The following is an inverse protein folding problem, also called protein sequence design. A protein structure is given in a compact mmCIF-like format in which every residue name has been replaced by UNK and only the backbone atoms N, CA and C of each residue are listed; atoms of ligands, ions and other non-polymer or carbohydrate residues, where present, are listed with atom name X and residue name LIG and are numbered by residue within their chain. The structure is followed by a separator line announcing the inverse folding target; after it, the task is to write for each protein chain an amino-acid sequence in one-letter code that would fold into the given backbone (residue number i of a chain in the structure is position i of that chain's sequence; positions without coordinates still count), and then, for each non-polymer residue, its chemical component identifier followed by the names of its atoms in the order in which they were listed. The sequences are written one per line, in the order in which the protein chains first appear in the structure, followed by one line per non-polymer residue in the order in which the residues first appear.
data_IF_736464790601
#
_entry.id   IF_736464790601
#
_cell.length_a   1.000
_cell.length_b   1.000
_cell.length_c   1.000
_cell.angle_alpha   90.00
_cell.angle_beta   90.00
_cell.angle_gamma   90.00
#
_symmetry.space_group_name_H-M   'P 1'
#
loop_
_entity.id
_entity.type
_entity.pdbx_description
1 polymer ?
#
# COMPACT_ATOMS: atom_id res chain seq x y z
N UNK A 1 -13.07 -16.53 8.37
CA UNK A 1 -13.75 -16.58 9.42
C UNK A 1 -12.75 -15.95 10.31
N UNK A 2 -12.96 -14.35 10.22
CA UNK A 2 -12.22 -13.90 12.08
C UNK A 2 -13.09 -12.49 11.67
N UNK A 3 -13.60 -12.10 12.97
CA UNK A 3 -15.02 -11.19 13.13
C UNK A 3 -14.23 -10.32 13.94
N UNK A 4 -14.37 -8.34 13.52
CA UNK A 4 -13.85 -7.38 13.98
C UNK A 4 -14.84 -7.13 14.75
N UNK A 5 -14.35 -7.05 16.33
CA UNK A 5 -14.88 -6.82 17.34
C UNK A 5 -15.35 -5.16 17.52
N UNK A 6 -16.45 -4.61 17.71
CA UNK A 6 -16.59 -3.12 17.97
C UNK A 6 -16.68 -2.84 19.37
N UNK A 7 -16.56 -1.46 19.43
CA UNK A 7 -17.06 -0.59 20.45
C UNK A 7 -15.97 -0.48 21.82
N UNK A 8 -15.79 0.35 22.72
CA UNK A 8 -16.85 1.57 22.88
C UNK A 8 -16.00 2.65 23.50
N UNK A 9 -16.68 3.75 23.65
CA UNK A 9 -16.63 5.12 23.67
C UNK A 9 -15.44 5.90 25.51
N UNK A 10 -14.99 7.26 25.48
CA UNK A 10 -15.26 7.81 26.97
C UNK A 10 -14.08 8.54 26.41
N UNK A 11 -14.11 9.84 26.86
CA UNK A 11 -15.08 11.49 27.23
C UNK A 11 -14.24 12.38 27.54
N UNK A 12 -14.42 13.72 27.16
CA UNK A 12 -14.91 14.87 27.21
C UNK A 12 -13.73 15.08 28.36
N UNK A 13 -12.87 16.03 27.61
CA UNK A 13 -12.07 17.59 28.52
C UNK A 13 -11.75 18.64 28.03
N UNK A 14 -12.75 19.43 27.50
CA UNK A 14 -12.90 20.83 28.46
C UNK A 14 -11.47 21.67 28.69
N UNK A 15 -11.89 23.12 28.08
CA UNK A 15 -11.09 24.74 28.13
C UNK A 15 -9.67 24.89 27.37
N UNK A 16 -9.70 25.98 26.87
CA UNK A 16 -9.55 27.08 27.20
C UNK A 16 -10.15 28.26 25.97
N UNK A 17 -11.13 29.67 26.86
CA UNK A 17 -10.31 30.45 25.97
C UNK A 17 -9.85 31.62 25.24
N UNK A 18 -10.06 32.12 23.71
CA UNK A 18 -9.19 33.39 23.45
C UNK A 18 -10.28 34.30 22.97
N UNK A 19 -10.00 35.47 24.16
CA UNK A 19 -10.52 36.59 23.99
C UNK A 19 -9.32 37.22 23.09
N UNK A 20 -10.20 37.50 21.79
CA UNK A 20 -9.36 38.75 21.19
C UNK A 20 -9.87 39.90 20.65
N UNK A 21 -9.81 40.88 21.06
CA UNK A 21 -10.42 42.24 21.44
C UNK A 21 -9.47 43.13 20.85
N UNK A 22 -9.83 43.48 19.81
CA UNK A 22 -8.97 44.19 18.82
C UNK A 22 -10.09 45.78 18.07
N UNK A 23 -8.98 47.22 18.73
CA UNK A 23 -9.83 48.51 18.82
C UNK A 23 -9.59 49.28 17.57
N UNK A 24 -10.46 49.99 17.40
CA UNK A 24 -10.21 51.72 17.05
C UNK A 24 -10.39 51.73 15.43
N UNK A 25 -10.85 52.43 14.73
CA UNK A 25 -10.59 53.53 14.51
C UNK A 25 -11.90 54.47 13.63
N UNK A 26 -11.79 55.73 14.24
CA UNK A 26 -13.06 56.74 14.54
C UNK A 26 -12.95 57.91 12.99
N UNK A 27 -13.52 58.15 12.47
CA UNK A 27 -14.18 59.54 11.69
C UNK A 27 -15.11 59.80 11.29
N UNK A 28 -15.69 60.84 11.78
CA UNK A 28 -16.60 61.44 11.46
C UNK A 28 -18.20 62.12 10.91
N UNK A 29 -18.76 62.41 11.71
CA UNK A 29 -19.87 63.37 11.26
C UNK A 29 -19.22 64.48 10.32
N UNK A 30 -20.46 64.45 9.16
CA UNK A 30 -21.35 65.88 9.22
C UNK A 30 -23.07 65.71 8.97
N UNK A 31 -23.62 66.17 9.55
CA UNK A 31 -24.56 67.41 8.44
C UNK A 31 -25.67 66.48 7.76
N UNK A 32 -27.11 66.15 8.47
CA UNK A 32 -28.04 66.41 7.48
C UNK A 32 -28.04 67.46 6.13
N UNK A 33 -28.34 67.14 5.23
CA UNK A 33 -29.17 68.20 4.07
C UNK A 33 -29.51 66.60 2.95
N UNK A 34 -31.22 67.77 2.68
CA UNK A 34 -31.81 66.64 1.86
C UNK A 34 -31.11 66.26 0.45
N UNK A 35 -31.41 65.05 -0.02
CA UNK A 35 -32.01 65.14 -1.15
C UNK A 35 -32.97 64.04 -1.53
N UNK A 36 -34.68 64.72 -1.59
CA UNK A 36 -35.61 64.53 -2.64
C UNK A 36 -35.41 62.94 -3.26
N UNK A 37 -36.93 62.48 -2.77
CA UNK A 37 -37.45 60.79 -3.89
C UNK A 37 -37.53 61.13 -5.36
N UNK A 38 -36.52 60.38 -6.36
CA UNK A 38 -37.08 60.26 -7.70
C UNK A 38 -37.33 58.60 -7.34
N UNK A 39 -38.53 58.17 -7.93
CA UNK A 39 -39.04 57.18 -8.07
C UNK A 39 -38.44 56.71 -9.73
N UNK A 40 -37.13 55.88 -9.46
CA UNK A 40 -38.11 55.92 -11.34
C UNK A 40 -38.18 53.49 -11.17
N UNK A 41 -39.30 53.42 -11.53
CA UNK A 41 -39.61 51.87 -11.79
C UNK A 41 -38.57 51.48 -12.76
N UNK A 42 -38.14 50.30 -12.66
CA UNK A 42 -37.21 48.88 -13.01
C UNK A 42 -37.90 47.99 -12.92
N UNK A 43 -38.99 47.18 -13.49
CA UNK A 43 -39.56 45.95 -13.07
C UNK A 43 -38.60 45.44 -13.29
N UNK A 44 -37.96 45.02 -12.31
CA UNK A 44 -36.82 43.47 -12.19
C UNK A 44 -38.00 42.13 -12.05
N UNK A 45 -37.95 42.24 -13.24
CA UNK A 45 -38.85 40.36 -13.38
C UNK A 45 -38.11 39.25 -12.60
N UNK A 46 -38.61 39.41 -11.67
CA UNK A 46 -37.91 37.88 -10.53
C UNK A 46 -38.18 36.77 -11.34
N UNK A 47 -37.28 36.25 -11.48
CA UNK A 47 -37.07 34.66 -11.94
C UNK A 47 -37.79 33.68 -10.80
N UNK A 48 -38.21 33.02 -10.38
CA UNK A 48 -39.08 32.18 -9.44
C UNK A 48 -37.83 31.08 -9.77
N UNK A 49 -36.71 30.26 -9.12
CA UNK A 49 -36.67 29.12 -9.06
C UNK A 49 -36.73 28.11 -7.85
N UNK A 50 -36.57 26.65 -8.19
CA UNK A 50 -36.92 25.84 -7.19
C UNK A 50 -35.65 25.01 -6.84
N UNK A 51 -35.56 25.13 -5.62
CA UNK A 51 -34.00 25.27 -4.89
C UNK A 51 -34.24 23.60 -3.97
N UNK A 52 -32.85 23.22 -3.94
CA UNK A 52 -32.76 21.95 -3.03
C UNK A 52 -31.61 21.89 -1.87
N UNK A 53 -32.11 22.03 -1.07
CA UNK A 53 -30.81 21.89 0.15
C UNK A 53 -29.84 20.71 0.53
N UNK A 54 -29.02 20.39 0.15
CA UNK A 54 -27.64 19.73 0.30
C UNK A 54 -27.60 19.63 1.87
N UNK A 55 -27.06 17.97 1.83
CA UNK A 55 -26.89 17.65 3.17
C UNK A 55 -25.76 16.69 3.02
N UNK A 56 -24.97 17.17 4.12
CA UNK A 56 -23.83 16.87 4.00
C UNK A 56 -23.29 15.27 4.52
N UNK A 57 -22.74 14.77 3.08
CA UNK A 57 -22.39 13.22 3.66
C UNK A 57 -21.17 12.94 3.64
N UNK A 58 -20.65 12.29 5.31
CA UNK A 58 -19.45 12.21 5.34
C UNK A 58 -18.67 11.53 4.61
N UNK A 59 -18.97 10.81 3.67
CA UNK A 59 -17.96 10.65 2.29
C UNK A 59 -18.87 10.01 1.36
N UNK A 60 -18.53 9.70 0.48
CA UNK A 60 -18.78 8.80 -1.39
C UNK A 60 -18.18 7.95 -1.44
N UNK A 61 -18.12 6.24 -1.96
CA UNK A 61 -17.47 5.59 -2.28
C UNK A 61 -17.16 5.48 -4.04
N UNK A 62 -16.21 5.82 -4.72
CA UNK A 62 -15.91 5.55 -5.77
C UNK A 62 -15.53 4.07 -6.18
N UNK A 63 -16.18 3.48 -6.92
CA UNK A 63 -15.66 2.32 -7.48
C UNK A 63 -14.67 2.41 -8.69
N UNK A 64 -13.74 1.79 -8.87
CA UNK A 64 -12.50 2.17 -9.78
C UNK A 64 -12.18 0.58 -9.99
N UNK A 65 -11.91 0.08 -11.59
CA UNK A 65 -11.65 -0.97 -12.17
C UNK A 65 -10.31 -0.51 -12.45
N UNK A 66 -9.29 -2.27 -12.70
CA UNK A 66 -7.89 -2.07 -13.07
C UNK A 66 -7.32 -3.20 -13.43
N UNK A 67 -6.90 -2.99 -14.58
CA UNK A 67 -6.41 -4.03 -15.31
C UNK A 67 -5.01 -4.38 -15.13
N UNK A 68 -4.86 -5.55 -15.15
CA UNK A 68 -3.12 -6.25 -14.60
C UNK A 68 -3.00 -7.67 -14.82
N UNK A 69 -1.88 -8.07 -15.08
CA UNK A 69 -1.32 -9.55 -15.36
C UNK A 69 -0.69 -10.20 -13.84
N UNK A 70 -0.94 -10.87 -14.19
CA UNK A 70 -0.59 -12.00 -12.69
C UNK A 70 1.19 -12.32 -12.86
N UNK A 71 2.28 -12.23 -12.41
CA UNK A 71 3.45 -12.61 -12.85
C UNK A 71 3.56 -13.51 -11.48
N UNK A 72 5.19 -14.42 -11.79
CA UNK A 72 5.34 -15.39 -10.90
C UNK A 72 6.26 -14.63 -9.74
N UNK A 73 5.78 -15.10 -8.63
CA UNK A 73 6.77 -14.19 -7.35
C UNK A 73 7.61 -14.92 -7.31
N UNK A 74 8.22 -15.93 -7.71
CA UNK A 74 10.06 -16.32 -7.69
C UNK A 74 10.46 -17.37 -8.80
N UNK A 75 11.11 -16.68 -9.54
CA UNK A 75 11.44 -17.75 -10.85
C UNK A 75 13.22 -17.69 -10.85
N UNK A 76 13.54 -19.16 -10.63
CA UNK A 76 14.77 -19.56 -10.27
C UNK A 76 15.24 -20.45 -11.90
N UNK A 77 16.51 -20.47 -12.47
CA UNK A 77 17.13 -21.42 -14.07
C UNK A 77 17.88 -21.46 -12.41
N UNK A 78 17.52 -22.99 -12.45
CA UNK A 78 18.32 -24.16 -11.59
C UNK A 78 19.54 -24.96 -12.46
N UNK A 79 20.61 -24.99 -11.88
CA UNK A 79 21.98 -25.91 -12.70
C UNK A 79 22.67 -26.14 -11.23
N UNK A 80 23.73 -26.99 -11.86
CA UNK A 80 24.82 -27.44 -10.96
C UNK A 80 26.24 -26.91 -10.74
N UNK A 81 26.70 -26.51 -9.79
CA UNK A 81 27.84 -25.62 -9.36
C UNK A 81 28.64 -26.17 -9.60
N UNK A 82 29.23 -27.56 -10.22
CA UNK A 82 29.78 -28.45 -10.94
C UNK A 82 29.38 -28.83 -12.42
N UNK A 83 30.56 -28.24 -13.27
CA UNK A 83 30.63 -29.20 -14.68
C UNK A 83 30.51 -31.06 -14.25
N UNK A 84 29.35 -31.61 -14.95
CA UNK A 84 29.54 -33.22 -14.97
C UNK A 84 28.46 -33.86 -15.78
N UNK A 85 28.29 -34.73 -15.61
CA UNK A 85 27.75 -35.81 -16.54
C UNK A 85 26.21 -35.88 -15.32
N UNK A 86 25.02 -36.21 -16.20
CA UNK A 86 24.06 -36.21 -15.63
C UNK A 86 23.52 -37.82 -15.41
N UNK A 87 23.85 -38.37 -14.04
CA UNK A 87 23.34 -39.73 -13.69
C UNK A 87 21.80 -39.80 -14.26
N UNK A 88 20.48 -39.36 -13.65
CA UNK A 88 19.38 -39.34 -13.29
C UNK A 88 18.45 -37.86 -13.30
N UNK A 89 17.40 -38.00 -14.03
CA UNK A 89 16.66 -37.20 -14.06
C UNK A 89 15.33 -37.45 -13.41
N UNK A 90 14.51 -36.68 -12.11
CA UNK A 90 13.73 -37.05 -10.85
C UNK A 90 12.52 -36.83 -11.22
N UNK A 91 12.38 -35.80 -11.98
CA UNK A 91 10.96 -35.31 -12.10
C UNK A 91 10.42 -35.16 -13.53
N UNK A 92 9.19 -34.62 -13.84
CA UNK A 92 8.89 -33.95 -15.15
C UNK A 92 8.79 -32.85 -15.44
N UNK A 93 8.45 -32.43 -16.70
CA UNK A 93 7.94 -30.97 -16.45
C UNK A 93 6.52 -30.89 -16.75
N UNK A 94 6.37 -29.75 -15.63
CA UNK A 94 4.76 -29.35 -14.95
C UNK A 94 4.77 -30.22 -13.71
N UNK A 95 5.66 -30.93 -13.16
CA UNK A 95 5.39 -31.49 -11.85
C UNK A 95 5.49 -30.42 -10.93
N UNK A 96 4.92 -30.42 -9.72
CA UNK A 96 4.51 -29.48 -8.48
C UNK A 96 6.16 -30.32 -7.40
N UNK A 97 6.83 -29.65 -7.11
CA UNK A 97 8.30 -29.83 -6.01
C UNK A 97 8.29 -28.74 -4.88
N UNK A 98 9.30 -29.74 -3.96
CA UNK A 98 9.04 -28.49 -2.56
C UNK A 98 10.82 -28.08 -2.71
N UNK A 99 10.56 -27.64 -1.89
CA UNK A 99 12.02 -26.74 -0.94
C UNK A 99 13.28 -28.57 -0.76
N UNK A 100 14.46 -28.40 -0.84
CA UNK A 100 15.30 -29.73 -0.93
C UNK A 100 14.82 -30.68 -1.65
N UNK A 101 13.89 -30.54 -2.72
CA UNK A 101 13.87 -31.97 -3.55
C UNK A 101 14.41 -32.16 -4.40
N UNK A 102 15.30 -33.30 -4.59
CA UNK A 102 16.27 -33.42 -5.72
C UNK A 102 15.56 -33.63 -6.91
N UNK A 103 16.06 -32.80 -8.16
CA UNK A 103 15.39 -33.07 -9.39
C UNK A 103 16.35 -33.37 -10.42
N UNK A 104 17.74 -33.30 -9.93
CA UNK A 104 18.26 -34.29 -11.21
C UNK A 104 19.74 -34.77 -10.42
N UNK A 105 20.42 -35.78 -10.65
CA UNK A 105 21.86 -36.07 -9.75
C UNK A 105 22.75 -36.25 -11.02
N UNK A 106 24.05 -35.94 -10.34
CA UNK A 106 25.43 -35.96 -11.49
C UNK A 106 25.88 -36.92 -11.00
N UNK A 107 26.43 -37.65 -12.04
CA UNK A 107 27.71 -38.68 -11.96
C UNK A 107 28.98 -38.28 -10.90
N UNK A 108 28.96 -39.17 -9.62
CA UNK A 108 30.00 -38.67 -8.95
C UNK A 108 30.65 -39.68 -8.44
N UNK A 109 31.04 -40.92 -9.94
CA UNK A 109 31.75 -42.29 -8.68
C UNK A 109 33.22 -41.75 -8.50
N UNK A 110 33.85 -40.84 -9.54
CA UNK A 110 35.14 -40.48 -9.84
C UNK A 110 35.56 -39.53 -8.44
N UNK A 111 34.75 -38.47 -8.19
CA UNK A 111 34.55 -37.32 -6.59
C UNK A 111 34.25 -38.49 -5.18
N UNK A 112 33.40 -39.42 -5.21
CA UNK A 112 33.66 -40.27 -4.43
C UNK A 112 34.71 -41.16 -3.95
N UNK A 113 35.47 -41.52 -5.38
CA UNK A 113 37.05 -42.66 -4.84
C UNK A 113 37.96 -41.61 -4.52
N UNK A 114 38.23 -40.13 -4.98
CA UNK A 114 39.09 -39.28 -4.77
C UNK A 114 38.93 -39.03 -3.10
N UNK A 115 37.38 -38.52 -2.99
CA UNK A 115 37.31 -38.63 -1.85
C UNK A 115 37.50 -39.00 -0.51
N UNK A 116 37.70 -40.16 -0.87
CA UNK A 116 37.98 -41.98 -0.30
C UNK A 116 39.46 -41.79 0.17
N UNK A 117 39.81 -41.77 -0.78
CA UNK A 117 41.69 -41.52 -0.38
C UNK A 117 42.40 -40.80 -0.37
N UNK A 118 41.67 -39.56 -0.05
CA UNK A 118 41.97 -38.15 0.12
C UNK A 118 41.63 -38.56 2.14
N UNK A 119 40.54 -38.94 2.54
CA UNK A 119 40.31 -39.21 3.75
C UNK A 119 41.36 -40.04 4.41
N UNK A 120 41.66 -41.05 3.51
CA UNK A 120 42.55 -42.71 4.27
C UNK A 120 43.83 -41.60 4.61
N UNK A 121 44.37 -40.71 3.40
CA UNK A 121 45.70 -39.93 3.81
C UNK A 121 45.75 -39.64 5.00
N UNK A 122 44.41 -38.31 5.24
CA UNK A 122 44.58 -37.53 6.59
C UNK A 122 44.40 -38.42 7.32
N UNK A 123 43.96 -39.58 7.55
CA UNK A 123 43.37 -40.22 8.95
C UNK A 123 45.15 -40.63 8.81
N UNK A 124 45.71 -41.40 8.03
CA UNK A 124 47.30 -42.29 8.06
C UNK A 124 48.13 -41.10 8.73
N UNK A 125 48.12 -39.14 8.65
CA UNK A 125 48.98 -38.74 8.95
C UNK A 125 48.70 -37.78 10.27
N UNK A 126 47.30 -38.08 10.66
CA UNK A 126 46.69 -37.73 12.25
C UNK A 126 47.27 -39.13 13.17
N UNK A 127 47.32 -39.89 12.74
CA UNK A 127 47.68 -41.36 13.71
C UNK A 127 49.18 -41.03 13.88
N UNK A 128 49.96 -40.33 13.36
CA UNK A 128 51.38 -40.16 13.35
C UNK A 128 51.72 -39.05 14.30
#
# INVERSE_FOLDING_TARGET
MYKLMKGSAVAVALSTLLIGCGENTQAETPSNAAVTAESNSTESTVLTVETVALEHSPSYEVQREYVGVVKAGQQANLGFELAGKVNEILVDVGDTVTEGQPLITLDTQLLKTESSQLKAQAEEVKAH
#
